data_IF_606663962034
#
_entry.id   IF_606663962034
#
_cell.length_a   1.000
_cell.length_b   1.000
_cell.length_c   1.000
_cell.angle_alpha   90.00
_cell.angle_beta   90.00
_cell.angle_gamma   90.00
#
_symmetry.space_group_name_H-M   'P 1'
#
loop_
_entity.id
_entity.type
_entity.pdbx_description
1 polymer ?
#
# COMPACT_ATOMS: atom_id res chain seq x y z
N UNK A 1 5.95 -1.59 14.69
CA UNK A 1 5.24 -2.02 15.49
C UNK A 1 4.37 -3.73 15.68
N UNK A 2 4.55 -4.74 16.50
CA UNK A 2 4.19 -5.97 16.48
C UNK A 2 3.23 -6.46 17.16
N UNK A 3 2.08 -6.77 17.52
CA UNK A 3 1.74 -7.11 18.73
C UNK A 3 0.90 -8.74 18.30
N UNK A 4 1.17 -9.22 18.69
CA UNK A 4 0.67 -11.04 19.38
C UNK A 4 -1.16 -10.92 19.48
N UNK A 5 -1.59 -11.93 18.84
CA UNK A 5 -3.52 -12.25 19.15
C UNK A 5 -3.43 -13.57 19.43
N UNK A 6 -4.32 -13.89 19.46
CA UNK A 6 -5.06 -15.25 20.31
C UNK A 6 -4.59 -16.27 18.48
N UNK A 7 -5.00 -17.39 18.84
CA UNK A 7 -5.05 -18.47 18.04
C UNK A 7 -3.83 -18.43 16.49
N UNK A 8 -2.69 -17.72 17.27
CA UNK A 8 -1.24 -17.50 16.64
C UNK A 8 -1.16 -16.21 15.69
N UNK A 9 -2.35 -15.30 16.03
CA UNK A 9 -2.24 -14.52 15.19
C UNK A 9 -0.85 -12.87 14.60
N UNK A 10 -0.84 -12.35 14.42
CA UNK A 10 0.72 -11.63 14.64
C UNK A 10 -0.08 -10.57 13.40
N UNK A 11 0.23 -9.21 14.38
CA UNK A 11 -0.18 -8.07 13.06
C UNK A 11 1.15 -7.16 13.83
N UNK A 12 1.67 -6.86 12.34
CA UNK A 12 2.65 -6.30 12.28
C UNK A 12 2.46 -4.13 11.41
N UNK A 13 2.64 -3.60 12.10
CA UNK A 13 2.25 -2.17 11.96
C UNK A 13 3.74 -1.35 11.22
N UNK A 14 3.77 -0.99 10.65
CA UNK A 14 5.00 -0.46 9.32
C UNK A 14 4.72 1.18 8.68
N UNK A 15 5.62 1.98 9.44
CA UNK A 15 5.11 3.55 9.17
C UNK A 15 6.78 4.09 8.70
N UNK A 16 6.29 4.30 7.02
CA UNK A 16 7.84 5.28 6.32
C UNK A 16 7.42 6.75 6.16
N UNK A 17 8.47 7.49 6.86
CA UNK A 17 8.17 8.85 5.90
C UNK A 17 9.43 9.48 5.41
N UNK A 18 9.13 9.68 4.02
CA UNK A 18 10.40 9.46 2.94
C UNK A 18 9.90 11.19 3.08
N UNK A 19 10.95 12.13 3.57
CA UNK A 19 10.92 13.40 4.01
C UNK A 19 11.08 14.00 2.23
N UNK A 20 11.99 13.50 2.08
CA UNK A 20 12.66 14.31 0.88
C UNK A 20 11.71 13.96 -0.70
N UNK A 21 11.17 13.28 -0.75
CA UNK A 21 10.61 12.53 -1.70
C UNK A 21 8.65 12.96 -1.63
N UNK A 22 8.49 13.22 -0.03
CA UNK A 22 7.08 13.81 0.57
C UNK A 22 5.97 12.62 0.26
N UNK A 23 5.72 11.65 0.55
CA UNK A 23 5.34 10.90 0.74
C UNK A 23 5.53 9.92 2.29
N UNK A 24 4.15 9.47 2.74
CA UNK A 24 3.91 8.55 3.73
C UNK A 24 3.14 7.49 3.24
N UNK A 25 4.40 6.21 3.70
CA UNK A 25 3.41 5.09 3.29
C UNK A 25 3.28 3.91 4.83
N UNK A 26 2.19 3.66 4.87
CA UNK A 26 1.99 3.00 6.08
C UNK A 26 1.49 1.76 5.39
N UNK A 27 1.64 0.80 6.20
CA UNK A 27 0.72 -0.69 6.15
C UNK A 27 0.87 -1.66 7.54
N UNK A 28 -0.72 -2.48 7.41
CA UNK A 28 -0.61 -3.57 8.27
C UNK A 28 0.00 -4.95 7.65
N UNK A 29 0.43 -5.58 8.09
CA UNK A 29 0.93 -6.91 8.01
C UNK A 29 0.20 -7.98 9.12
N UNK A 30 -1.01 -8.92 8.25
CA UNK A 30 -1.85 -9.89 9.15
C UNK A 30 -0.68 -11.46 9.08
N UNK A 31 -0.57 -11.93 9.83
CA UNK A 31 0.43 -13.24 9.61
C UNK A 31 -0.18 -14.26 10.47
N UNK A 32 -0.93 -15.33 9.96
CA UNK A 32 -1.64 -16.11 10.55
C UNK A 32 -0.83 -17.87 10.48
N UNK A 33 -1.25 -18.22 11.37
CA UNK A 33 -0.83 -20.37 11.20
C UNK A 33 -1.60 -21.29 10.20
N UNK A 34 -2.75 -20.70 9.47
CA UNK A 34 -3.61 -21.33 8.94
C UNK A 34 -4.76 -19.86 8.14
N UNK A 35 -5.23 -20.40 6.92
CA UNK A 35 -5.86 -19.77 5.87
C UNK A 35 -7.20 -19.52 6.71
N UNK A 36 -7.97 -18.12 7.04
CA UNK A 36 -9.17 -17.99 7.28
C UNK A 36 -9.96 -16.37 6.80
N UNK A 37 -10.69 -16.67 7.03
CA UNK A 37 -11.75 -15.09 6.61
C UNK A 37 -11.42 -14.08 7.48
N UNK A 38 -10.93 -13.47 7.00
CA UNK A 38 -9.98 -12.00 7.62
C UNK A 38 -10.97 -10.69 7.08
N UNK A 39 -11.46 -10.38 7.97
CA UNK A 39 -12.47 -8.99 8.10
C UNK A 39 -11.08 -7.39 9.01
N UNK A 40 -10.60 -6.92 7.64
CA UNK A 40 -9.82 -5.97 8.26
C UNK A 40 -10.57 -4.71 7.97
N UNK A 41 -10.19 -3.49 9.29
CA UNK A 41 -11.09 -2.48 9.00
C UNK A 41 -9.82 -1.80 9.35
N UNK A 42 -9.10 -0.18 9.14
CA UNK A 42 -8.69 0.58 9.79
C UNK A 42 -8.94 2.42 9.76
N UNK A 43 -9.44 2.61 10.79
CA UNK A 43 -9.49 4.12 10.66
C UNK A 43 -8.86 5.07 11.00
N UNK A 44 -8.43 6.27 10.12
CA UNK A 44 -7.42 7.50 10.68
C UNK A 44 -8.25 8.47 10.84
N UNK A 45 -8.14 8.73 12.23
CA UNK A 45 -9.22 10.61 12.08
C UNK A 45 -8.87 11.60 11.09
N UNK A 46 -9.96 12.09 10.29
CA UNK A 46 -9.64 13.20 10.07
C UNK A 46 -9.89 14.55 10.85
N UNK A 47 -8.65 15.39 10.97
CA UNK A 47 -9.53 16.50 11.02
C UNK A 47 -10.53 17.41 10.83
N UNK A 48 -11.27 18.32 12.06
CA UNK A 48 -12.21 19.15 11.53
C UNK A 48 -11.71 20.10 10.18
N UNK A 49 -12.41 20.52 9.06
CA UNK A 49 -12.19 20.97 8.50
C UNK A 49 -11.44 20.44 7.30
N UNK A 50 -11.32 19.35 7.19
CA UNK A 50 -10.39 18.57 6.44
C UNK A 50 -11.83 17.26 5.88
N UNK A 51 -11.35 17.29 4.59
CA UNK A 51 -12.84 16.83 3.73
C UNK A 51 -11.72 15.35 2.88
N UNK A 52 -12.32 14.51 2.72
CA UNK A 52 -12.25 13.13 1.83
C UNK A 52 -12.96 13.15 0.53
N UNK A 53 -12.01 13.57 -0.18
CA UNK A 53 -13.02 13.77 -2.03
C UNK A 53 -12.26 12.38 -2.84
N UNK A 54 -13.41 11.99 -3.01
CA UNK A 54 -12.99 10.57 -3.49
C UNK A 54 -13.48 10.29 -5.12
N UNK A 55 -12.83 9.72 -6.44
CA UNK A 55 -12.99 9.73 -7.62
C UNK A 55 -13.94 8.36 -7.57
N UNK A 56 -14.50 9.04 -9.20
CA UNK A 56 -16.37 8.30 -9.32
C UNK A 56 -15.23 6.76 -10.14
N UNK A 57 -14.27 6.66 -11.19
CA UNK A 57 -13.45 5.55 -11.50
C UNK A 57 -12.80 4.92 -10.84
N UNK A 58 -12.12 5.81 -10.07
CA UNK A 58 -10.78 5.24 -9.58
C UNK A 58 -10.53 5.37 -7.66
N UNK A 59 -9.84 4.49 -6.73
CA UNK A 59 -10.12 4.15 -5.87
C UNK A 59 -9.28 4.96 -4.89
N UNK A 60 -8.52 5.93 -5.78
CA UNK A 60 -7.69 6.93 -4.77
C UNK A 60 -8.71 8.16 -3.98
N UNK A 61 -8.52 8.51 -3.23
CA UNK A 61 -9.26 9.84 -2.73
C UNK A 61 -7.98 10.92 -2.43
N UNK A 62 -8.36 12.41 -2.17
CA UNK A 62 -7.86 13.40 -1.83
C UNK A 62 -8.64 13.61 -0.64
N UNK A 63 -7.60 14.09 0.49
CA UNK A 63 -7.83 15.00 1.69
C UNK A 63 -7.46 16.38 1.55
N UNK A 64 -8.49 17.36 1.67
CA UNK A 64 -8.58 19.07 1.30
C UNK A 64 -9.53 19.51 2.13
N UNK A 65 -9.19 20.60 1.74
CA UNK A 65 -10.76 21.88 2.36
C UNK A 65 -11.57 21.93 1.62
N UNK A 66 -12.88 22.58 2.32
CA UNK A 66 -13.65 23.20 1.39
C UNK A 66 -13.19 24.03 0.24
N UNK A 67 -12.59 24.76 0.51
CA UNK A 67 -11.62 25.51 -0.62
C UNK A 67 -11.12 24.77 -1.61
N UNK A 68 -11.38 23.61 -1.89
CA UNK A 68 -10.73 22.85 -2.99
C UNK A 68 -9.17 22.67 -2.69
N UNK A 69 -8.39 23.10 -1.62
CA UNK A 69 -6.84 22.97 -1.47
C UNK A 69 -6.71 21.64 -1.36
N UNK A 70 -6.13 20.84 -2.16
CA UNK A 70 -5.51 19.52 -1.82
C UNK A 70 -4.23 19.44 -0.84
N UNK A 71 -4.18 18.43 0.04
CA UNK A 71 -3.48 18.78 1.41
C UNK A 71 -2.66 17.46 1.26
N UNK A 72 -3.23 15.95 0.74
CA UNK A 72 -2.92 14.69 0.01
C UNK A 72 -3.84 13.79 -0.46
N UNK A 73 -2.82 12.77 -1.20
CA UNK A 73 -3.44 11.80 -2.59
C UNK A 73 -3.28 10.87 -1.62
N UNK A 74 -4.68 9.75 -1.48
CA UNK A 74 -4.22 8.69 -0.57
C UNK A 74 -4.29 7.23 -1.35
N UNK A 75 -3.56 6.04 -2.01
CA UNK A 75 -3.60 5.49 -2.79
C UNK A 75 -3.72 4.12 -1.93
N UNK A 76 -4.72 2.96 -2.10
CA UNK A 76 -4.84 1.79 -1.40
C UNK A 76 -4.14 0.63 -1.97
N UNK A 77 -2.84 0.54 -2.03
CA UNK A 77 -2.13 -0.25 -2.84
C UNK A 77 -2.70 -1.82 -3.25
N UNK A 78 -3.01 -2.33 -2.41
CA UNK A 78 -3.85 -3.69 -2.13
C UNK A 78 -4.76 -3.79 -3.00
N UNK A 79 -5.77 -2.62 -3.07
CA UNK A 79 -7.23 -2.59 -3.84
C UNK A 79 -6.89 -2.42 -5.23
N UNK A 80 -7.45 -2.48 -6.17
CA UNK A 80 -7.44 -2.55 -7.77
C UNK A 80 -7.43 -1.10 -8.16
N UNK A 81 -7.09 -0.38 -9.37
CA UNK A 81 -6.90 1.01 -9.56
C UNK A 81 -8.74 1.48 -9.68
N UNK A 82 -9.17 0.43 -10.61
CA UNK A 82 -10.54 0.99 -10.98
C UNK A 82 -11.93 0.43 -10.22
N UNK A 83 -12.55 1.08 -9.93
CA UNK A 83 -13.60 0.85 -9.04
C UNK A 83 -14.74 -0.50 -9.59
N UNK A 84 -14.89 -0.43 -10.76
CA UNK A 84 -15.93 -1.30 -11.82
C UNK A 84 -15.17 -3.21 -11.05
N UNK A 85 -13.45 -2.97 -10.81
CA UNK A 85 -13.09 -4.06 -9.73
C UNK A 85 -13.61 -4.01 -8.57
N UNK A 86 -15.20 -4.70 -8.03
CA UNK A 86 -15.58 -4.85 -7.14
C UNK A 86 -14.78 -5.88 -5.61
N UNK A 87 -13.65 -6.07 -6.00
CA UNK A 87 -12.85 -7.21 -5.58
C UNK A 87 -12.81 -6.68 -3.92
N UNK A 88 -11.98 -7.48 -2.44
CA UNK A 88 -10.87 -7.18 -1.58
C UNK A 88 -11.44 -6.06 -0.51
N UNK A 89 -12.19 -4.84 -1.08
CA UNK A 89 -12.48 -3.96 -0.12
C UNK A 89 -12.89 -2.48 -0.59
N UNK A 90 -13.04 -0.97 0.75
CA UNK A 90 -12.83 -0.09 0.10
C UNK A 90 -11.95 1.33 1.13
N UNK A 91 -12.17 2.04 0.23
CA UNK A 91 -11.30 3.43 0.99
C UNK A 91 -12.44 4.62 0.83
N UNK A 92 -12.48 4.98 1.99
CA UNK A 92 -13.65 5.91 2.31
C UNK A 92 -13.82 6.35 3.46
N UNK A 93 -14.58 7.42 3.55
CA UNK A 93 -14.37 8.41 5.09
C UNK A 93 -16.22 8.52 5.21
N UNK A 94 -15.92 8.07 7.30
CA UNK A 94 -17.16 7.92 7.59
C UNK A 94 -17.19 8.57 8.61
N UNK A 95 -18.23 9.40 8.93
CA UNK A 95 -18.06 10.09 10.47
C UNK A 95 -16.53 10.69 10.34
N UNK A 96 -16.08 11.57 9.84
CA UNK A 96 -14.56 11.98 9.90
C UNK A 96 -13.61 11.18 10.50
N UNK A 97 -13.65 9.70 9.57
CA UNK A 97 -12.44 8.57 9.83
C UNK A 97 -12.47 8.32 8.32
N UNK A 98 -11.12 8.54 8.03
CA UNK A 98 -10.92 8.14 6.91
C UNK A 98 -10.32 6.22 6.80
N UNK A 99 -11.12 5.48 6.53
CA UNK A 99 -11.21 4.60 6.56
C UNK A 99 -11.14 3.36 5.50
N UNK A 100 -10.05 2.64 5.65
CA UNK A 100 -9.69 1.01 4.76
C UNK A 100 -10.12 -0.13 5.15
N UNK A 101 -10.76 -0.80 4.34
CA UNK A 101 -11.34 -1.94 4.52
C UNK A 101 -10.83 -2.81 3.66
N UNK A 102 -10.85 -4.02 4.12
CA UNK A 102 -10.51 -5.02 3.37
C UNK A 102 -11.28 -6.72 4.09
N UNK A 103 -11.77 -7.42 2.94
CA UNK A 103 -13.00 -8.65 3.06
C UNK A 103 -12.27 -9.32 2.42
N UNK A 104 -11.19 -10.67 3.19
CA UNK A 104 -10.45 -11.83 2.19
C UNK A 104 -10.73 -13.01 2.78
N UNK A 105 -10.12 -14.07 2.28
CA UNK A 105 -9.75 -15.50 2.75
C UNK A 105 -8.50 -15.67 2.80
N UNK A 106 -7.56 -15.80 3.71
CA UNK A 106 -5.88 -15.87 3.47
C UNK A 106 -5.37 -16.28 4.91
N UNK A 107 -4.13 -16.81 4.61
CA UNK A 107 -3.23 -16.96 5.71
C UNK A 107 -2.54 -15.69 6.08
N UNK A 108 -1.99 -14.96 5.20
CA UNK A 108 -1.66 -13.79 5.18
C UNK A 108 -2.08 -12.10 4.78
N UNK A 109 -1.88 -11.34 5.02
CA UNK A 109 -2.39 -10.32 4.48
C UNK A 109 -1.81 -8.80 4.88
N UNK A 110 -1.38 -8.28 3.70
CA UNK A 110 -0.69 -7.20 3.43
C UNK A 110 -1.58 -5.88 3.24
N UNK A 111 -1.86 -5.34 3.99
CA UNK A 111 -2.42 -3.73 3.60
C UNK A 111 -1.78 -2.40 3.55
N UNK A 112 -1.27 -2.01 2.42
CA UNK A 112 -0.10 -0.97 2.38
C UNK A 112 -0.95 0.61 2.06
N UNK A 113 -0.77 1.47 2.39
CA UNK A 113 -1.02 2.71 1.81
C UNK A 113 -0.53 3.98 2.00
N UNK A 114 -1.01 4.47 0.86
CA UNK A 114 0.62 5.71 0.59
C UNK A 114 -0.37 7.10 0.24
N UNK A 115 -0.06 7.92 1.03
CA UNK A 115 -0.15 9.18 1.00
C UNK A 115 0.61 10.32 0.53
N UNK A 116 0.40 10.70 -0.76
CA UNK A 116 1.59 11.71 -1.26
C UNK A 116 1.00 13.08 -0.79
N UNK A 117 2.52 13.78 -0.21
CA UNK A 117 2.20 14.83 0.56
C UNK A 117 2.25 16.35 -0.50
N UNK A 118 2.86 15.74 -1.68
CA UNK A 118 3.69 17.03 -2.33
C UNK A 118 2.72 17.62 -3.02
N UNK A 119 2.15 18.97 -2.37
CA UNK A 119 1.07 19.63 -3.21
C UNK A 119 1.61 19.96 -4.84
N UNK A 120 2.46 19.72 -5.36
CA UNK A 120 2.78 19.83 -6.84
C UNK A 120 2.01 18.21 -7.99
N UNK A 121 2.56 17.59 -7.02
CA UNK A 121 1.69 15.99 -7.66
C UNK A 121 0.31 16.05 -7.23
N UNK A 122 -0.37 17.20 -6.85
CA UNK A 122 -2.10 16.48 -6.98
C UNK A 122 -2.72 16.35 -8.24
N UNK A 123 -2.36 17.33 -8.70
CA UNK A 123 -2.68 17.60 -10.70
C UNK A 123 -1.91 16.51 -11.63
N UNK A 124 -1.22 15.48 -10.81
CA UNK A 124 -0.56 15.03 -11.81
C UNK A 124 -1.28 13.71 -12.36
N UNK A 125 -1.39 13.16 -13.32
CA UNK A 125 -1.98 11.65 -13.41
C UNK A 125 -0.59 10.89 -12.89
N UNK A 126 -1.89 9.46 -12.36
CA UNK A 126 -1.68 8.60 -11.54
C UNK A 126 -1.47 7.52 -11.66
N UNK A 127 -1.14 6.25 -11.61
CA UNK A 127 -1.61 4.81 -11.78
C UNK A 127 -1.11 4.39 -9.94
N UNK A 128 -1.79 3.20 -9.78
CA UNK A 128 -0.86 2.48 -9.01
C UNK A 128 -1.30 0.45 -9.88
N UNK A 129 0.17 -0.35 -9.05
CA UNK A 129 -0.49 -1.54 -9.64
C UNK A 129 0.00 -2.58 -8.98
N UNK A 130 -0.61 -3.76 -8.13
CA UNK A 130 -0.27 -4.83 -7.19
C UNK A 130 1.04 -5.55 -8.62
N UNK A 131 2.45 -6.12 -8.66
CA UNK A 131 3.27 -6.37 -9.17
C UNK A 131 3.07 -8.15 -9.12
N UNK A 132 3.39 -8.96 -10.11
CA UNK A 132 3.74 -10.02 -10.29
C UNK A 132 5.32 -10.24 -9.37
N UNK A 133 5.09 -10.82 -8.02
CA UNK A 133 6.27 -11.38 -7.51
C UNK A 133 6.29 -13.25 -8.28
N UNK A 134 8.03 -13.62 -8.15
CA UNK A 134 8.20 -14.68 -8.87
C UNK A 134 9.44 -15.44 -7.49
N UNK A 135 9.32 -16.61 -7.58
CA UNK A 135 10.09 -17.20 -6.90
C UNK A 135 10.53 -18.67 -8.14
N UNK A 136 11.36 -19.22 -8.17
CA UNK A 136 12.00 -20.26 -8.53
C UNK A 136 11.12 -20.68 -10.08
N UNK A 137 10.60 -19.19 -10.85
CA UNK A 137 10.42 -19.11 -12.27
C UNK A 137 8.67 -19.48 -12.30
N UNK A 138 8.23 -19.55 -11.00
CA UNK A 138 6.93 -19.48 -10.52
C UNK A 138 6.09 -18.07 -10.16
N UNK A 139 5.25 -17.45 -10.61
CA UNK A 139 4.00 -16.26 -9.70
C UNK A 139 4.03 -17.44 -8.26
N UNK A 140 4.17 -16.13 -7.20
CA UNK A 140 4.10 -16.64 -5.79
C UNK A 140 2.67 -16.11 -5.26
N UNK A 141 1.88 -16.42 -4.71
CA UNK A 141 0.76 -15.81 -4.12
C UNK A 141 0.79 -14.47 -3.06
N UNK A 142 0.03 -13.99 -2.66
CA UNK A 142 -0.05 -12.36 -2.55
C UNK A 142 -0.22 -12.66 -0.86
N UNK A 143 -0.29 -14.11 -0.41
CA UNK A 143 0.56 -14.68 0.96
C UNK A 143 1.46 -14.53 1.56
N UNK A 144 2.63 -14.75 0.26
CA UNK A 144 4.08 -15.32 0.60
C UNK A 144 4.40 -13.79 0.53
N UNK A 145 4.33 -13.30 -0.67
CA UNK A 145 5.03 -12.07 -1.07
C UNK A 145 4.39 -10.75 -2.18
N UNK A 146 4.33 -9.70 -1.65
CA UNK A 146 3.71 -8.94 -2.69
C UNK A 146 4.53 -7.86 -3.19
N UNK A 147 4.51 -7.24 -4.23
CA UNK A 147 5.20 -5.70 -4.86
C UNK A 147 3.66 -5.00 -4.93
N UNK A 148 4.14 -3.69 -4.65
CA UNK A 148 3.45 -2.19 -5.42
C UNK A 148 4.05 -1.34 -6.07
N UNK A 149 4.01 -1.36 -7.78
CA UNK A 149 4.02 -0.17 -7.77
C UNK A 149 3.08 1.79 -7.52
N UNK A 150 3.89 2.46 -7.64
CA UNK A 150 3.21 3.43 -7.42
C UNK A 150 3.65 4.63 -8.14
N UNK A 151 3.13 5.66 -9.65
CA UNK A 151 3.60 6.22 -9.95
C UNK A 151 2.85 7.90 -9.72
N UNK A 152 3.24 8.95 -9.67
CA UNK A 152 2.72 10.21 -9.53
C UNK A 152 3.26 10.73 -10.55
N UNK A 153 3.02 11.39 -11.58
CA UNK A 153 3.48 12.34 -12.77
C UNK A 153 4.88 11.45 -13.27
N UNK A 154 5.50 12.01 -12.79
CA UNK A 154 7.38 12.00 -13.41
C UNK A 154 7.78 10.74 -12.28
N UNK A 155 7.60 11.07 -11.16
CA UNK A 155 7.95 9.63 -10.03
C UNK A 155 7.74 8.90 -10.24
N UNK A 156 7.64 7.56 -9.83
CA UNK A 156 7.64 6.56 -9.50
C UNK A 156 8.49 5.56 -8.15
N UNK A 157 7.51 4.78 -7.17
CA UNK A 157 7.72 3.98 -6.21
C UNK A 157 7.84 2.49 -6.20
N UNK A 158 8.74 1.66 -6.11
CA UNK A 158 8.09 0.34 -5.50
C UNK A 158 8.53 0.02 -4.63
N UNK A 159 7.76 -1.06 -4.17
CA UNK A 159 7.46 -1.16 -2.28
C UNK A 159 7.38 -2.66 -2.81
N UNK A 160 7.90 -3.54 -1.55
CA UNK A 160 8.11 -4.88 -1.76
C UNK A 160 8.01 -5.53 -0.07
N UNK A 161 7.50 -6.75 -0.26
CA UNK A 161 6.89 -7.44 1.24
C UNK A 161 6.97 -8.94 1.15
N UNK A 162 8.11 -9.47 1.79
CA UNK A 162 7.83 -11.01 2.07
C UNK A 162 7.07 -10.81 3.31
N UNK A 163 6.08 -12.09 2.73
CA UNK A 163 5.42 -12.60 3.87
C UNK A 163 5.31 -13.84 5.43
N UNK A 164 6.04 -14.63 4.31
CA UNK A 164 6.75 -16.24 4.31
C UNK A 164 8.38 -15.61 4.59
N UNK A 165 9.20 -16.74 5.01
CA UNK A 165 10.32 -17.00 5.26
C UNK A 165 11.11 -15.96 3.68
N UNK A 166 12.27 -15.36 4.38
CA UNK A 166 12.81 -14.61 2.92
C UNK A 166 13.40 -15.91 2.36
N UNK A 167 13.53 -15.88 0.93
CA UNK A 167 14.16 -16.42 -0.02
C UNK A 167 14.40 -15.10 -1.36
N UNK A 168 15.40 -16.03 -2.47
CA UNK A 168 15.51 -15.37 -3.81
C UNK A 168 14.08 -14.92 -4.53
N UNK A 169 13.62 -13.54 -4.05
CA UNK A 169 11.90 -12.97 -5.18
C UNK A 169 12.64 -12.13 -6.18
N UNK A 170 11.78 -12.35 -7.34
CA UNK A 170 12.08 -11.31 -8.73
C UNK A 170 10.32 -10.48 -8.14
N UNK A 171 10.59 -9.29 -8.83
CA UNK A 171 9.60 -8.35 -8.61
C UNK A 171 10.39 -6.68 -9.46
N UNK A 172 9.59 -6.64 -10.63
CA UNK A 172 9.71 -5.86 -11.94
C UNK A 172 11.32 -5.98 -12.06
N UNK A 173 11.79 -6.78 -12.88
CA UNK A 173 13.31 -7.29 -13.11
C UNK A 173 14.33 -7.38 -11.95
N UNK A 174 14.24 -7.16 -10.71
CA UNK A 174 15.18 -6.88 -9.13
C UNK A 174 14.70 -8.44 -8.65
N UNK A 175 16.07 -8.83 -8.38
CA UNK A 175 16.02 -10.13 -7.58
C UNK A 175 16.59 -9.23 -6.22
N UNK A 176 15.60 -9.49 -5.07
CA UNK A 176 15.44 -9.59 -3.89
C UNK A 176 15.90 -10.70 -3.00
N UNK A 177 16.33 -10.43 -1.67
CA UNK A 177 16.90 -11.70 -0.74
C UNK A 177 15.69 -10.92 0.43
N UNK A 178 15.59 -9.93 0.49
CA UNK A 178 14.98 -8.72 1.59
C UNK A 178 13.73 -9.10 2.01
N UNK A 179 13.42 -9.04 3.26
CA UNK A 179 11.84 -8.95 3.91
C UNK A 179 11.32 -7.57 3.37
N UNK A 180 11.77 -6.57 3.43
CA UNK A 180 10.91 -5.71 3.19
C UNK A 180 12.16 -4.21 2.21
N UNK A 181 11.51 -4.11 1.09
CA UNK A 181 12.05 -2.89 0.38
C UNK A 181 10.84 -1.51 0.05
N UNK A 182 11.30 -0.60 0.45
CA UNK A 182 10.84 0.84 -0.42
C UNK A 182 11.93 2.03 -0.80
N UNK A 183 11.31 1.40 -2.21
CA UNK A 183 12.50 2.27 -2.97
C UNK A 183 11.87 3.15 -4.26
N UNK A 184 12.94 3.82 -4.01
CA UNK A 184 12.17 5.18 -5.65
C UNK A 184 12.60 4.52 -6.96
N UNK A 185 11.90 4.83 -7.81
CA UNK A 185 12.20 3.43 -9.23
C UNK A 185 12.16 4.57 -10.27
N UNK A 186 12.72 4.55 -11.04
CA UNK A 186 13.44 5.43 -12.06
C UNK A 186 13.39 4.95 -13.55
N UNK A 187 13.19 5.83 -14.43
CA UNK A 187 12.43 5.55 -15.55
C UNK A 187 13.52 4.52 -16.74
N UNK A 188 14.71 4.46 -16.22
CA UNK A 188 16.09 3.85 -16.84
C UNK A 188 15.73 2.23 -16.07
N UNK A 189 15.15 2.28 -15.55
CA UNK A 189 15.14 0.83 -15.03
C UNK A 189 15.40 0.46 -13.54
N UNK A 190 16.40 1.66 -13.31
CA UNK A 190 17.11 1.46 -12.09
C UNK A 190 16.58 2.00 -10.80
N UNK A 191 16.46 1.57 -10.00
CA UNK A 191 16.12 1.54 -7.87
C UNK A 191 17.16 2.67 -6.91
N UNK A 192 16.44 3.07 -6.58
CA UNK A 192 17.33 3.72 -5.14
C UNK A 192 16.74 3.27 -4.09
N UNK A 193 17.20 2.58 -2.96
CA UNK A 193 16.62 1.96 -2.08
C UNK A 193 16.45 2.93 -0.84
N UNK A 194 15.34 3.20 -0.71
CA UNK A 194 14.81 4.64 0.37
C UNK A 194 14.86 3.73 1.93
N UNK A 195 14.53 2.72 1.76
CA UNK A 195 14.42 1.67 3.10
C UNK A 195 14.30 0.03 2.15
N UNK A 196 15.37 -0.64 3.24
CA UNK A 196 15.28 -2.33 2.68
C UNK A 196 15.65 -2.54 4.52
N UNK A 197 15.37 -3.65 4.56
CA UNK A 197 15.01 -4.75 5.58
C UNK A 197 15.80 -6.58 5.08
N UNK A 198 17.16 -6.51 5.05
CA UNK A 198 17.48 -7.75 5.30
C UNK A 198 16.79 -8.84 6.21
#
# INVERSE_FOLDING_TARGET
IETKYDEGWKVQRQYFLARADQFLYMADVLLGTQPANIVYSLGLPVSNGIEFMVREETREGYLGTSLKKLHALCLPLALPEWRNDQRVGALCCVEGTLQLTQTVRAQNLYIPWFFDLSKRRMTRALTWRQLTVGEDLQNVSSECAVGYRVQVGKKQWLFYRSLTQRCNRTVLGQNLSSECLIAGFRRDGTHTPLVEIE
#
